data_IF_481089884963
#
_entry.id   IF_481089884963
#
_cell.length_a   1.000
_cell.length_b   1.000
_cell.length_c   1.000
_cell.angle_alpha   90.00
_cell.angle_beta   90.00
_cell.angle_gamma   90.00
#
_symmetry.space_group_name_H-M   'P 1'
#
loop_
_entity.id
_entity.type
_entity.pdbx_description
1 polymer ?
#
# COMPACT_ATOMS: atom_id res chain seq x y z
N UNK A 1 3.81 9.47 -6.07
CA UNK A 1 4.27 8.16 -5.02
C UNK A 1 5.72 7.68 -5.83
N UNK A 2 6.60 7.23 -4.69
CA UNK A 2 7.94 7.09 -5.61
C UNK A 2 7.72 5.20 -5.28
N UNK A 3 6.85 4.39 -6.22
CA UNK A 3 6.35 3.48 -6.77
C UNK A 3 8.18 2.32 -6.29
N UNK A 4 9.26 2.78 -6.71
CA UNK A 4 10.46 1.93 -6.88
C UNK A 4 10.97 1.92 -5.46
N UNK A 5 10.37 3.05 -4.31
CA UNK A 5 10.85 2.67 -2.94
C UNK A 5 9.99 1.20 -2.40
N UNK A 6 11.41 0.89 -1.88
CA UNK A 6 11.34 -0.22 -0.59
C UNK A 6 12.13 0.43 0.54
N UNK A 7 10.91 0.71 1.43
CA UNK A 7 11.64 1.09 2.46
C UNK A 7 11.12 0.61 4.21
N UNK A 8 11.62 -0.58 4.06
CA UNK A 8 10.64 -1.77 5.06
C UNK A 8 12.07 -0.80 6.78
N UNK A 9 12.84 -0.63 6.70
CA UNK A 9 13.86 0.09 7.71
C UNK A 9 13.30 1.37 8.21
N UNK A 10 12.69 2.65 7.78
CA UNK A 10 12.10 3.56 7.36
C UNK A 10 10.65 2.83 8.11
N UNK A 11 9.96 2.45 7.68
CA UNK A 11 9.24 1.90 8.13
C UNK A 11 9.10 0.93 9.71
N UNK A 12 9.92 0.29 9.72
CA UNK A 12 10.23 -0.31 11.40
C UNK A 12 10.83 0.91 12.02
N UNK A 13 11.23 2.03 12.04
CA UNK A 13 11.55 3.45 12.86
C UNK A 13 10.17 3.52 12.81
N UNK A 14 9.67 4.44 12.07
CA UNK A 14 8.41 4.68 11.76
C UNK A 14 7.32 4.26 12.79
N UNK A 15 7.50 3.09 12.80
CA UNK A 15 6.32 1.67 13.35
C UNK A 15 6.92 2.07 15.13
N UNK A 16 8.40 2.07 15.33
CA UNK A 16 8.79 2.00 17.22
C UNK A 16 8.36 3.62 17.38
N UNK A 17 8.38 4.56 16.77
CA UNK A 17 8.49 5.89 16.45
C UNK A 17 7.58 6.45 17.42
N UNK A 18 6.65 6.38 16.37
CA UNK A 18 5.37 7.42 16.11
C UNK A 18 3.95 6.47 16.09
N UNK A 19 3.64 6.23 17.70
CA UNK A 19 2.20 5.85 18.12
C UNK A 19 1.31 6.09 17.25
N UNK A 20 0.85 7.55 16.52
CA UNK A 20 -0.45 7.47 15.98
C UNK A 20 -0.10 6.96 14.49
N UNK A 21 1.14 6.66 13.63
CA UNK A 21 1.13 5.37 12.54
C UNK A 21 0.48 4.15 13.36
N UNK A 22 0.59 3.99 14.35
CA UNK A 22 0.06 2.52 14.85
C UNK A 22 -1.37 2.30 15.44
N UNK A 23 -1.99 3.92 15.41
CA UNK A 23 -3.18 3.88 15.51
C UNK A 23 -4.21 3.47 14.32
N UNK A 24 -3.26 4.48 13.48
CA UNK A 24 -3.93 4.52 11.68
C UNK A 24 -3.91 3.31 11.60
N UNK A 25 -3.05 2.34 11.16
CA UNK A 25 -2.73 1.32 11.10
C UNK A 25 -4.32 0.12 11.74
N UNK A 26 -3.94 0.38 13.04
CA UNK A 26 -5.05 -0.71 13.68
C UNK A 26 -6.47 -0.61 13.36
N UNK A 27 -7.01 0.91 12.78
CA UNK A 27 -8.07 1.37 12.89
C UNK A 27 -8.22 0.78 11.41
N UNK A 28 -7.07 0.60 10.01
CA UNK A 28 -7.78 0.05 9.15
C UNK A 28 -7.33 -1.49 9.13
N UNK A 29 -6.70 -2.21 9.83
CA UNK A 29 -6.95 -3.56 10.39
C UNK A 29 -8.53 -4.20 10.86
N UNK A 30 -9.12 -2.89 12.13
CA UNK A 30 -10.07 -3.35 12.50
C UNK A 30 -11.40 -3.10 11.56
N UNK A 31 -11.40 -2.21 10.96
CA UNK A 31 -12.31 -1.85 9.62
C UNK A 31 -12.22 -3.09 8.44
N UNK A 32 -10.87 -2.99 7.94
CA UNK A 32 -10.63 -4.11 6.88
C UNK A 32 -10.86 -5.60 7.35
N UNK A 33 -11.03 -6.17 8.18
CA UNK A 33 -10.60 -7.42 9.07
C UNK A 33 -12.71 -7.57 9.15
N UNK A 34 -13.12 -6.37 9.21
CA UNK A 34 -14.73 -6.94 9.79
C UNK A 34 -15.60 -6.54 8.50
N UNK A 35 -14.85 -6.15 7.71
CA UNK A 35 -15.60 -5.85 6.04
C UNK A 35 -14.96 -7.69 5.33
N UNK A 36 -14.01 -8.06 5.44
CA UNK A 36 -13.50 -9.23 4.62
C UNK A 36 -14.37 -10.39 5.43
N UNK A 37 -14.30 -10.41 6.71
CA UNK A 37 -15.08 -11.26 7.31
C UNK A 37 -16.79 -11.45 6.70
N UNK A 38 -16.90 -10.02 7.24
CA UNK A 38 -18.83 -10.02 6.78
C UNK A 38 -19.35 -10.19 5.13
N UNK A 39 -18.41 -9.47 4.56
CA UNK A 39 -18.80 -9.97 2.83
C UNK A 39 -18.35 -11.38 2.79
N UNK A 40 -17.36 -12.28 3.19
CA UNK A 40 -16.84 -13.34 2.22
C UNK A 40 -15.17 -12.84 1.77
N UNK A 41 -14.71 -11.90 1.30
CA UNK A 41 -13.83 -11.66 0.71
C UNK A 41 -14.15 -12.29 -1.06
N UNK A 42 -12.88 -11.83 -1.41
CA UNK A 42 -11.63 -11.65 -1.44
C UNK A 42 -11.35 -9.74 -1.59
N UNK A 43 -12.29 -9.31 -2.02
CA UNK A 43 -12.32 -7.53 -1.74
C UNK A 43 -13.03 -6.97 -0.27
N UNK A 44 -12.72 -6.27 -0.57
CA UNK A 44 -13.53 -5.50 1.02
C UNK A 44 -15.37 -5.83 0.90
N UNK A 45 -15.93 -5.94 0.15
CA UNK A 45 -17.25 -6.30 -0.12
C UNK A 45 -17.42 -6.99 -1.13
N UNK A 46 -16.53 -8.20 -0.88
CA UNK A 46 -16.95 -9.38 -1.79
C UNK A 46 -16.23 -9.29 -3.04
N UNK A 47 -16.78 -8.90 -4.02
CA UNK A 47 -16.47 -8.02 -5.79
C UNK A 47 -15.79 -6.61 -5.45
N UNK A 48 -14.81 -6.51 -6.33
CA UNK A 48 -14.27 -5.30 -6.82
C UNK A 48 -15.05 -4.01 -6.49
N UNK A 49 -14.93 -2.96 -5.86
CA UNK A 49 -15.73 -1.55 -5.69
C UNK A 49 -14.46 -0.50 -5.68
N UNK A 50 -15.16 1.02 -5.42
CA UNK A 50 -14.51 1.50 -5.82
C UNK A 50 -13.93 1.91 -4.28
N UNK A 51 -14.41 1.31 -3.11
CA UNK A 51 -13.52 1.49 -2.10
C UNK A 51 -12.34 0.52 -2.15
N UNK A 52 -11.93 -0.44 -3.13
CA UNK A 52 -10.72 -0.79 -2.76
C UNK A 52 -9.60 -0.13 -4.16
N UNK A 53 -10.12 0.57 -4.62
CA UNK A 53 -9.70 1.24 -5.62
C UNK A 53 -9.38 2.79 -5.23
N UNK A 54 -10.51 3.06 -4.02
CA UNK A 54 -9.70 4.44 -3.09
C UNK A 54 -8.64 4.40 -2.01
N UNK A 55 -8.58 2.73 -1.70
CA UNK A 55 -7.58 2.43 -0.44
C UNK A 55 -6.29 1.94 -1.33
N UNK A 56 -6.37 1.49 -2.67
CA UNK A 56 -5.32 1.37 -3.18
C UNK A 56 -4.05 2.19 -3.10
N UNK A 57 -3.53 3.39 -3.06
CA UNK A 57 -2.56 4.51 -2.27
C UNK A 57 -2.16 3.63 -0.78
N UNK A 58 -3.77 3.61 -0.05
CA UNK A 58 -2.66 2.88 1.18
C UNK A 58 -2.25 1.86 1.15
N UNK A 59 -2.55 0.57 0.59
CA UNK A 59 -2.42 -1.05 0.42
C UNK A 59 -0.64 -0.44 0.03
N UNK A 60 -0.37 0.58 -1.13
CA UNK A 60 0.67 0.82 -1.61
C UNK A 60 1.72 1.07 -0.16
N UNK A 61 1.35 2.13 0.35
CA UNK A 61 2.12 2.74 1.89
C UNK A 61 2.41 1.44 2.91
N UNK A 62 1.49 0.70 2.68
CA UNK A 62 1.58 -0.66 3.86
C UNK A 62 2.40 -1.33 3.19
N UNK A 63 2.75 -1.79 1.76
CA UNK A 63 3.68 -2.17 1.23
C UNK A 63 5.09 -1.80 1.06
N UNK A 64 4.69 -0.60 0.54
CA UNK A 64 6.46 0.16 0.77
C UNK A 64 6.85 0.32 1.86
N UNK A 65 6.63 0.73 2.81
CA UNK A 65 6.88 1.04 4.27
C UNK A 65 7.36 -0.58 5.53
N UNK A 66 6.99 -1.15 4.74
CA UNK A 66 6.28 -2.50 5.46
C UNK A 66 6.07 -3.01 6.90
N UNK A 67 5.07 -2.16 6.83
CA UNK A 67 4.43 -1.81 8.16
C UNK A 67 3.40 -2.90 8.57
N UNK A 68 3.55 -3.84 9.71
CA UNK A 68 3.06 -4.58 10.48
C UNK A 68 1.56 -4.55 10.37
N UNK A 69 1.06 -5.84 9.89
CA UNK A 69 -0.79 -6.29 9.71
C UNK A 69 -1.04 -7.78 9.78
N UNK A 70 -2.15 -8.22 9.94
CA UNK A 70 -2.48 -9.32 10.23
C UNK A 70 -2.45 -9.86 8.50
N UNK A 71 -2.66 -11.21 8.30
CA UNK A 71 -2.66 -11.89 7.33
C UNK A 71 -3.51 -11.83 5.85
N UNK A 72 -4.81 -11.93 6.84
CA UNK A 72 -5.89 -11.55 5.69
C UNK A 72 -6.10 -10.00 5.30
N UNK A 73 -5.55 -8.97 6.29
CA UNK A 73 -5.52 -7.43 5.76
C UNK A 73 -3.98 -7.52 5.08
N UNK A 74 -2.93 -8.17 4.83
CA UNK A 74 -2.06 -8.50 4.10
C UNK A 74 -2.27 -8.99 2.60
N UNK A 75 -2.81 -10.52 2.78
CA UNK A 75 -3.29 -10.87 1.67
C UNK A 75 -4.39 -10.02 0.83
N UNK A 76 -4.84 -9.01 1.52
CA UNK A 76 -6.05 -8.18 0.90
C UNK A 76 -5.28 -7.15 -0.40
N UNK A 77 -4.35 -6.41 0.81
CA UNK A 77 -3.19 -5.70 0.01
C UNK A 77 -2.24 -6.27 -1.03
N UNK A 78 -2.05 -7.20 -1.28
CA UNK A 78 -1.64 -7.60 -2.23
C UNK A 78 -2.50 -8.35 -3.34
N UNK A 79 -4.25 -8.60 -3.12
CA UNK A 79 -4.84 -8.49 -3.91
C UNK A 79 -4.75 -7.19 -4.76
N UNK A 80 -5.09 -5.97 -3.80
CA UNK A 80 -5.13 -4.65 -4.53
C UNK A 80 -4.40 -3.92 -5.66
N UNK A 81 -2.81 -4.64 -5.14
CA UNK A 81 -1.70 -4.55 -6.13
C UNK A 81 -1.84 -5.18 -7.11
N UNK A 82 -2.62 -6.14 -7.06
CA UNK A 82 -2.65 -7.04 -8.34
C UNK A 82 -4.03 -6.49 -9.09
N UNK A 83 -4.47 -5.93 -8.66
CA UNK A 83 -5.69 -5.37 -9.68
C UNK A 83 -4.82 -4.61 -11.01
N UNK A 84 -5.90 -5.35 -12.20
CA UNK A 84 -5.54 -4.76 -13.28
C UNK A 84 -5.22 -3.16 -13.58
N UNK A 85 -5.71 -2.31 -13.26
CA UNK A 85 -5.80 -0.82 -12.93
C UNK A 85 -4.42 -0.10 -12.08
N UNK A 86 -4.11 -0.76 -10.84
CA UNK A 86 -3.00 -0.45 -10.17
C UNK A 86 -1.72 -1.02 -10.89
N UNK A 87 -1.89 -2.17 -11.02
CA UNK A 87 -0.55 -2.93 -11.57
C UNK A 87 -0.15 -2.56 -13.16
N UNK A 88 -1.21 -1.75 -13.97
CA UNK A 88 -0.86 -0.94 -15.14
C UNK A 88 -0.44 0.23 -14.59
N UNK A 89 -0.34 1.20 -13.83
CA UNK A 89 -0.47 2.48 -13.42
C UNK A 89 1.05 1.95 -12.77
N UNK A 90 1.48 1.04 -12.00
CA UNK A 90 2.80 0.81 -11.34
C UNK A 90 4.07 0.56 -12.52
N UNK A 91 3.20 -0.18 -13.61
CA UNK A 91 4.30 -0.44 -14.35
C UNK A 91 4.72 0.43 -15.74
N UNK A 92 3.77 1.18 -15.69
CA UNK A 92 3.87 2.90 -16.17
C UNK A 92 4.61 4.10 -15.55
N UNK A 93 4.54 3.73 -14.60
CA UNK A 93 5.44 4.74 -13.13
C UNK A 93 6.76 4.12 -13.38
N UNK A 94 6.79 2.93 -13.36
CA UNK A 94 8.00 2.50 -13.55
C UNK A 94 9.21 2.57 -14.90
N UNK A 95 8.18 2.58 -15.71
CA UNK A 95 8.80 2.88 -17.37
C UNK A 95 8.87 4.45 -17.73
N UNK A 96 8.48 5.43 -16.39
CA UNK A 96 8.55 6.53 -16.73
C UNK A 96 10.50 7.13 -16.51
N UNK A 97 10.61 7.98 -18.08
CA UNK A 97 11.54 8.28 -17.83
C UNK A 97 11.55 10.14 -17.39
N UNK A 98 11.01 10.68 -17.24
CA UNK A 98 10.75 11.98 -16.67
C UNK A 98 10.77 12.19 -15.49
N UNK A 99 11.93 13.27 -14.52
CA UNK A 99 11.78 13.09 -13.43
C UNK A 99 12.21 14.44 -13.03
N UNK A 100 12.10 14.89 -12.05
CA UNK A 100 12.53 16.06 -11.55
C UNK A 100 13.66 15.70 -10.53
N UNK A 101 15.08 16.11 -11.21
CA UNK A 101 16.44 16.17 -10.54
C UNK A 101 16.99 16.31 -8.69
N UNK A 102 15.97 17.35 -8.94
CA UNK A 102 15.99 17.89 -7.69
C UNK A 102 14.94 17.17 -6.23
N UNK A 103 13.96 16.68 -6.65
CA UNK A 103 12.54 15.78 -6.21
C UNK A 103 13.15 14.35 -5.31
N UNK A 104 14.28 14.20 -6.87
CA UNK A 104 14.74 12.20 -7.07
C UNK A 104 15.88 11.90 -7.61
N UNK A 105 16.64 12.26 -6.63
CA UNK A 105 18.50 12.63 -6.49
C UNK A 105 18.94 11.34 -6.60
N UNK A 106 18.00 10.48 -6.13
CA UNK A 106 18.36 8.90 -6.27
C UNK A 106 18.20 8.24 -7.44
N UNK A 107 17.55 8.90 -8.37
CA UNK A 107 17.31 8.13 -9.81
C UNK A 107 18.83 8.98 -10.82
N UNK A 108 19.94 9.62 -10.12
CA UNK A 108 20.87 10.13 -10.95
C UNK A 108 22.32 8.79 -10.69
N UNK A 109 22.00 8.47 -9.81
CA UNK A 109 23.49 7.68 -9.47
C UNK A 109 22.89 5.60 -9.86
N UNK A 110 22.30 5.63 -10.69
CA UNK A 110 21.71 4.39 -11.17
C UNK A 110 22.63 3.71 -12.73
#
# INVERSE_FOLDING_TARGET
MNIEAHLPEVGALIWRDKPAVRADVQRLVDMWSGLLTQYGGPMLFGAFTIADAFYAPVCMRLHTYGLPVPKPVADYVQRVRELPGVKAWIDEALAEQDFRAFEEPYRLVR
#
